data_IF_421488301032
#
_entry.id   IF_421488301032
#
_cell.length_a   1.000
_cell.length_b   1.000
_cell.length_c   1.000
_cell.angle_alpha   90.00
_cell.angle_beta   90.00
_cell.angle_gamma   90.00
#
_symmetry.space_group_name_H-M   'P 1'
#
loop_
_entity.id
_entity.type
_entity.pdbx_description
1 polymer ?
#
# COMPACT_ATOMS: atom_id res chain seq x y z
N UNK A 1 0.59 5.73 13.13
CA UNK A 1 -0.16 4.88 12.44
C UNK A 1 -1.35 5.61 11.63
N UNK A 2 -1.69 6.29 10.46
CA UNK A 2 -2.72 6.54 9.51
C UNK A 2 -3.26 5.41 9.07
N UNK A 3 -4.49 5.33 9.30
CA UNK A 3 -5.50 4.08 8.46
C UNK A 3 -6.68 3.27 9.58
N UNK A 4 -6.33 4.06 10.54
CA UNK A 4 -8.16 4.24 11.52
C UNK A 4 -9.21 4.42 11.01
N UNK A 5 -10.27 3.90 11.59
CA UNK A 5 -11.84 4.20 11.03
C UNK A 5 -12.03 5.52 10.95
N UNK A 6 -11.39 6.58 11.46
CA UNK A 6 -11.03 8.04 11.68
C UNK A 6 -10.68 8.73 10.34
N UNK A 7 -9.69 8.08 10.28
CA UNK A 7 -8.36 8.76 9.66
C UNK A 7 -8.79 8.61 7.96
N UNK A 8 -8.26 9.95 7.50
CA UNK A 8 -8.69 10.33 6.45
C UNK A 8 -7.81 10.38 5.01
N UNK A 9 -6.43 9.18 5.92
CA UNK A 9 -5.23 9.42 5.17
C UNK A 9 -4.79 8.22 6.17
N UNK A 10 -3.72 7.06 4.96
CA UNK A 10 -3.39 5.98 5.70
C UNK A 10 -2.12 5.81 4.54
N UNK A 11 -1.06 4.71 5.53
CA UNK A 11 -0.14 4.25 4.25
C UNK A 11 -0.16 2.99 4.70
N UNK A 12 0.23 1.85 3.94
CA UNK A 12 0.47 0.40 4.01
C UNK A 12 1.85 0.06 3.69
N UNK A 13 2.83 -0.54 4.50
CA UNK A 13 3.93 -1.37 4.18
C UNK A 13 3.77 -2.84 3.99
N UNK A 14 3.77 -2.91 2.74
CA UNK A 14 3.98 -4.86 2.34
C UNK A 14 5.27 -5.12 2.03
N UNK A 15 5.10 -6.62 1.83
CA UNK A 15 6.35 -7.29 1.30
C UNK A 15 5.33 -8.13 0.05
N UNK A 16 5.70 -7.99 -1.06
CA UNK A 16 5.10 -9.09 -2.18
C UNK A 16 5.75 -10.08 -2.64
N UNK A 17 5.54 -11.22 -2.47
CA UNK A 17 6.79 -12.02 -2.87
C UNK A 17 6.25 -12.85 -3.69
N UNK A 18 7.03 -12.60 -5.17
CA UNK A 18 6.93 -13.30 -6.19
C UNK A 18 7.86 -14.16 -7.50
N UNK A 19 7.37 -14.57 -8.30
CA UNK A 19 8.26 -15.33 -9.29
C UNK A 19 8.18 -14.88 -10.34
N UNK A 20 9.70 -14.43 -10.83
CA UNK A 20 9.55 -13.41 -12.79
C UNK A 20 10.92 -14.88 -13.22
N UNK A 21 10.38 -14.50 -14.45
CA UNK A 21 11.64 -15.38 -15.13
C UNK A 21 12.42 -16.82 -14.34
N UNK A 22 11.52 -17.42 -13.56
CA UNK A 22 11.62 -18.38 -12.54
C UNK A 22 12.69 -18.24 -11.19
N UNK A 23 13.06 -17.11 -10.97
CA UNK A 23 13.49 -16.32 -10.26
C UNK A 23 12.83 -16.07 -8.87
N UNK A 24 12.83 -16.16 -7.90
CA UNK A 24 11.88 -15.62 -6.41
C UNK A 24 12.28 -14.29 -6.80
N UNK A 25 11.75 -13.45 -6.47
CA UNK A 25 11.67 -11.87 -6.06
C UNK A 25 10.52 -11.42 -4.65
N UNK A 26 11.34 -10.15 -4.41
CA UNK A 26 10.39 -9.81 -3.29
C UNK A 26 10.66 -8.70 -3.40
N UNK A 27 9.14 -7.10 -3.51
CA UNK A 27 8.70 -6.10 -4.01
C UNK A 27 8.29 -5.81 -2.52
N UNK A 28 9.66 -4.89 -2.08
CA UNK A 28 9.10 -4.49 -0.54
C UNK A 28 8.79 -2.74 -0.99
N UNK A 29 7.42 -2.61 -0.95
CA UNK A 29 6.92 -0.89 -0.98
C UNK A 29 5.78 -0.96 0.24
N UNK A 30 6.03 0.52 0.21
CA UNK A 30 5.34 1.88 1.38
C UNK A 30 4.19 2.49 0.78
N UNK A 31 2.94 2.16 0.45
CA UNK A 31 1.82 2.91 -0.10
C UNK A 31 1.07 3.56 0.50
N UNK A 32 1.05 5.02 -0.09
CA UNK A 32 0.24 6.14 0.51
C UNK A 32 -1.64 6.19 0.42
N UNK A 33 -2.05 6.28 0.68
CA UNK A 33 -3.58 6.02 0.63
C UNK A 33 -4.50 7.13 0.95
N UNK A 34 -5.44 7.61 0.17
CA UNK A 34 -6.44 8.67 0.51
C UNK A 34 -7.94 8.43 0.91
N UNK A 35 -8.62 8.62 1.58
CA UNK A 35 -9.95 8.73 1.93
C UNK A 35 -10.88 9.66 1.06
N UNK A 36 -11.57 9.44 0.11
CA UNK A 36 -12.37 10.23 -0.53
C UNK A 36 -13.70 9.72 -0.90
N UNK A 37 -14.55 10.66 -0.20
CA UNK A 37 -16.48 10.18 -0.50
C UNK A 37 -16.30 8.21 0.58
N UNK A 38 -15.75 7.95 1.45
CA UNK A 38 -15.61 6.93 1.86
C UNK A 38 -14.80 5.63 1.60
N UNK A 39 -14.35 5.99 0.08
CA UNK A 39 -13.38 5.17 -0.35
C UNK A 39 -12.41 5.92 -0.37
N UNK A 40 -11.65 4.56 -0.03
CA UNK A 40 -9.56 4.70 0.38
C UNK A 40 -9.13 4.88 -1.62
N UNK A 41 -8.79 5.39 -1.52
CA UNK A 41 -7.94 5.89 -2.87
C UNK A 41 -6.20 5.48 -2.61
N UNK A 42 -5.74 4.81 -3.45
CA UNK A 42 -4.18 4.63 -3.88
C UNK A 42 -3.92 6.11 -4.00
N UNK A 43 -2.59 6.57 -3.88
CA UNK A 43 -2.00 8.14 -4.03
C UNK A 43 -0.57 7.88 -4.66
N UNK A 44 0.33 7.28 -3.72
CA UNK A 44 1.44 7.18 -4.01
C UNK A 44 2.32 5.29 -3.24
N UNK A 45 3.58 5.04 -4.19
CA UNK A 45 4.05 4.11 -3.54
C UNK A 45 6.07 4.67 -4.07
N UNK A 46 6.28 4.19 -3.00
CA UNK A 46 7.88 4.14 -2.86
C UNK A 46 8.17 2.49 -2.15
#
# INVERSE_FOLDING_TARGET
VAGGALDTSGVVEFRARFTRSGEPLELHERSSFAQVDGRWLYIDGE
#
